data_IF_441341422127
#
_entry.id   IF_441341422127
#
_cell.length_a   1.000
_cell.length_b   1.000
_cell.length_c   1.000
_cell.angle_alpha   90.00
_cell.angle_beta   90.00
_cell.angle_gamma   90.00
#
_symmetry.space_group_name_H-M   'P 1'
#
loop_
_entity.id
_entity.type
_entity.pdbx_description
1 polymer ?
#
# COMPACT_ATOMS: atom_id res chain seq x y z
N UNK A 1 -28.14 9.57 -12.05
CA UNK A 1 -27.37 9.45 -13.47
C UNK A 1 -27.18 11.21 -13.73
N UNK A 2 -26.12 11.00 -14.02
CA UNK A 2 -25.86 12.46 -14.83
C UNK A 2 -24.99 12.09 -16.18
N UNK A 3 -25.11 12.74 -17.19
CA UNK A 3 -24.27 13.11 -18.64
C UNK A 3 -23.32 13.23 -18.37
N UNK A 4 -22.28 12.34 -19.04
CA UNK A 4 -20.90 12.07 -18.96
C UNK A 4 -19.96 13.48 -19.00
N UNK A 5 -20.43 14.46 -19.57
CA UNK A 5 -20.07 15.44 -20.21
C UNK A 5 -20.11 16.81 -18.76
N UNK A 6 -20.95 16.20 -17.94
CA UNK A 6 -21.53 16.86 -16.58
C UNK A 6 -20.62 16.63 -15.59
N UNK A 7 -20.15 15.26 -15.64
CA UNK A 7 -19.00 14.85 -14.76
C UNK A 7 -17.70 15.80 -14.65
N UNK A 8 -17.34 16.52 -13.84
CA UNK A 8 -16.46 17.79 -13.84
C UNK A 8 -15.14 16.67 -13.34
N UNK A 9 -14.83 16.76 -14.42
CA UNK A 9 -12.76 16.22 -14.53
C UNK A 9 -11.97 17.09 -13.31
N UNK A 10 -12.39 16.79 -12.47
CA UNK A 10 -11.70 17.62 -11.13
C UNK A 10 -10.29 16.37 -11.10
N UNK A 11 -8.94 17.50 -11.38
CA UNK A 11 -7.97 17.63 -11.50
C UNK A 11 -7.34 16.64 -10.28
N UNK A 12 -7.36 15.26 -10.76
CA UNK A 12 -6.89 14.13 -9.73
C UNK A 12 -5.46 14.72 -9.47
N UNK A 13 -5.19 15.11 -8.65
CA UNK A 13 -3.70 15.36 -7.83
C UNK A 13 -3.42 14.18 -7.48
N UNK A 14 -2.46 13.59 -8.75
CA UNK A 14 -1.47 12.19 -8.04
C UNK A 14 -0.97 12.72 -7.24
N UNK A 15 -0.32 11.71 -6.09
CA UNK A 15 0.59 11.77 -5.04
C UNK A 15 1.78 11.61 -5.36
N UNK A 16 3.23 12.23 -5.57
CA UNK A 16 4.35 12.14 -5.77
C UNK A 16 5.18 10.93 -4.80
N UNK A 17 5.84 9.38 -4.79
CA UNK A 17 6.22 8.64 -4.32
C UNK A 17 7.59 9.00 -3.67
N UNK A 18 8.27 10.01 -4.43
CA UNK A 18 9.41 10.34 -4.58
C UNK A 18 10.38 9.65 -5.57
N UNK A 19 10.16 8.75 -6.13
CA UNK A 19 11.18 8.05 -6.89
C UNK A 19 10.35 8.22 -8.58
N UNK A 20 11.36 8.82 -9.51
CA UNK A 20 10.70 8.76 -10.55
C UNK A 20 10.42 7.91 -11.27
N UNK A 21 11.09 6.78 -11.09
CA UNK A 21 10.68 5.61 -11.98
C UNK A 21 9.50 4.92 -10.94
N UNK A 22 9.14 4.80 -10.19
CA UNK A 22 7.73 4.18 -9.17
C UNK A 22 6.28 5.32 -9.76
N UNK A 23 6.81 6.54 -9.90
CA UNK A 23 6.32 7.22 -10.25
C UNK A 23 5.67 7.08 -11.70
N UNK A 24 6.51 6.94 -12.27
CA UNK A 24 6.40 6.81 -13.86
C UNK A 24 5.09 5.44 -14.32
N UNK A 25 5.72 4.64 -13.26
CA UNK A 25 5.01 3.31 -13.29
C UNK A 25 3.34 2.75 -13.08
N UNK A 26 3.39 4.01 -12.15
CA UNK A 26 2.39 4.32 -11.62
C UNK A 26 1.43 5.78 -12.18
N UNK A 27 2.07 5.60 -13.75
CA UNK A 27 1.49 6.67 -14.36
C UNK A 27 1.27 8.64 -13.90
N UNK A 28 2.67 8.56 -13.51
CA UNK A 28 2.37 9.87 -12.61
C UNK A 28 2.46 9.98 -11.02
N UNK A 29 1.93 9.18 -10.81
CA UNK A 29 1.99 8.77 -8.99
C UNK A 29 0.66 8.15 -8.74
N UNK A 30 0.62 8.12 -6.70
CA UNK A 30 -0.66 7.63 -6.25
C UNK A 30 -1.78 8.08 -6.89
N UNK A 31 -2.82 7.63 -6.94
CA UNK A 31 -4.40 8.24 -6.96
C UNK A 31 -4.66 8.20 -5.91
N UNK A 32 -5.42 9.39 -5.80
CA UNK A 32 -6.34 8.93 -4.02
C UNK A 32 -7.47 8.27 -4.81
N UNK A 33 -7.77 7.64 -3.43
CA UNK A 33 -9.02 6.27 -3.04
C UNK A 33 -8.73 5.40 -4.19
N UNK A 34 -7.60 4.80 -4.55
CA UNK A 34 -6.98 3.79 -5.42
C UNK A 34 -6.42 2.91 -4.11
N UNK A 35 -6.90 1.71 -4.46
CA UNK A 35 -5.72 0.88 -4.01
C UNK A 35 -5.04 -0.05 -5.25
N UNK A 36 -3.35 -0.03 -4.80
CA UNK A 36 -2.91 -0.15 -5.48
C UNK A 36 -1.75 -1.34 -4.58
N UNK A 37 -1.58 -2.47 -5.32
CA UNK A 37 -1.04 -3.71 -4.81
C UNK A 37 0.73 -3.68 -5.66
N UNK A 38 1.39 -3.98 -4.82
CA UNK A 38 2.90 -4.02 -4.85
C UNK A 38 3.36 -5.49 -4.53
N UNK A 39 3.17 -5.85 -5.47
CA UNK A 39 3.49 -7.36 -5.51
C UNK A 39 4.72 -7.88 -5.59
N UNK A 40 5.51 -9.39 -4.95
CA UNK A 40 6.92 -9.53 -5.74
C UNK A 40 7.42 -10.53 -4.16
N UNK A 41 8.34 -11.26 -4.51
CA UNK A 41 8.95 -12.76 -3.46
C UNK A 41 9.51 -11.68 -2.55
N UNK A 42 8.94 -12.29 -0.81
CA UNK A 42 9.55 -12.14 0.31
C UNK A 42 11.46 -12.00 -0.17
N UNK A 43 11.42 -10.47 0.92
CA UNK A 43 12.84 -10.08 0.57
C UNK A 43 13.54 -9.34 -0.02
N UNK A 44 12.61 -9.35 -1.54
CA UNK A 44 13.33 -8.10 -2.50
C UNK A 44 13.25 -7.19 -2.37
N UNK A 45 12.83 -6.39 -1.34
CA UNK A 45 12.81 -4.71 -1.27
C UNK A 45 11.62 -4.14 -1.25
N UNK A 46 10.07 -5.07 -1.26
CA UNK A 46 8.79 -3.89 -1.47
C UNK A 46 8.83 -3.20 0.13
N UNK A 47 9.10 -3.71 0.99
CA UNK A 47 8.87 -2.98 2.35
C UNK A 47 9.82 -1.87 2.56
N UNK A 48 10.95 -1.99 2.02
CA UNK A 48 12.26 -0.90 2.08
C UNK A 48 11.48 0.10 0.91
N UNK A 49 11.33 0.10 -0.30
CA UNK A 49 10.76 0.86 -1.09
C UNK A 49 9.16 1.35 -0.66
N UNK A 50 8.51 0.88 0.23
CA UNK A 50 7.13 1.55 0.39
C UNK A 50 7.59 2.64 1.92
N UNK A 51 8.14 2.13 2.61
CA UNK A 51 8.79 2.78 3.82
C UNK A 51 9.53 3.88 3.22
N UNK A 52 10.21 3.99 2.22
CA UNK A 52 11.05 5.47 2.05
C UNK A 52 10.06 6.28 0.98
N UNK A 53 9.24 5.60 0.42
CA UNK A 53 7.96 6.19 0.05
C UNK A 53 6.78 7.14 0.89
N UNK A 54 7.11 6.37 2.32
CA UNK A 54 6.05 6.53 3.27
C UNK A 54 6.98 7.69 3.85
N UNK A 55 8.09 7.90 3.82
CA UNK A 55 8.81 9.13 4.91
C UNK A 55 9.20 9.91 3.78
N UNK A 56 9.29 9.87 1.88
CA UNK A 56 8.53 11.58 1.10
C UNK A 56 7.53 11.74 1.35
N UNK A 57 6.44 10.87 1.30
CA UNK A 57 5.19 11.64 1.08
C UNK A 57 4.75 12.48 2.66
N UNK A 58 5.82 11.76 3.91
CA UNK A 58 5.56 12.57 4.64
C UNK A 58 5.89 13.59 4.65
N UNK A 59 6.69 14.08 4.33
CA UNK A 59 7.57 15.32 4.43
C UNK A 59 6.91 15.80 3.20
N UNK A 60 6.19 15.48 1.83
CA UNK A 60 5.27 16.77 1.24
C UNK A 60 4.09 16.96 1.81
N UNK A 61 3.61 16.13 3.18
CA UNK A 61 2.31 16.25 3.25
C UNK A 61 2.81 17.23 4.48
N UNK A 62 3.24 17.46 5.22
CA UNK A 62 3.75 18.00 6.23
C UNK A 62 3.48 19.33 6.52
N UNK A 63 3.50 20.00 6.07
CA UNK A 63 2.76 21.66 6.14
C UNK A 63 0.95 21.65 5.71
N UNK A 64 0.59 20.12 5.17
CA UNK A 64 -1.04 20.47 4.42
C UNK A 64 -1.78 20.41 5.83
N UNK A 65 -2.63 21.65 5.28
CA UNK A 65 -4.20 21.55 6.70
C UNK A 65 -4.72 20.65 6.92
N UNK A 66 -5.14 19.39 5.91
CA UNK A 66 -6.04 18.60 5.90
C UNK A 66 -4.80 17.09 5.53
N UNK A 67 -4.89 15.75 5.90
CA UNK A 67 -4.09 14.49 5.87
C UNK A 67 -2.91 14.87 5.56
N UNK A 68 -2.44 15.71 6.86
CA UNK A 68 -0.77 15.75 6.94
C UNK A 68 0.16 14.75 7.73
N UNK A 69 -0.41 13.56 7.53
CA UNK A 69 -0.10 12.59 8.39
C UNK A 69 0.14 11.17 7.10
N UNK A 70 1.08 10.35 7.51
CA UNK A 70 1.36 9.06 6.23
C UNK A 70 1.19 7.80 7.69
N UNK A 71 0.71 6.62 7.42
CA UNK A 71 -0.02 5.57 8.03
C UNK A 71 1.23 4.41 7.55
N UNK A 72 1.83 3.86 7.99
CA UNK A 72 2.34 2.45 8.00
C UNK A 72 2.12 1.35 9.07
N UNK A 73 1.52 0.30 8.19
CA UNK A 73 1.04 -0.60 9.19
C UNK A 73 1.96 -1.90 8.80
N UNK A 74 2.40 -2.53 9.76
CA UNK A 74 3.14 -3.87 9.41
C UNK A 74 2.65 -5.18 10.14
N UNK A 75 2.11 -5.77 9.61
CA UNK A 75 1.61 -7.26 9.87
C UNK A 75 2.61 -7.99 10.73
N UNK A 76 3.97 -8.02 9.99
CA UNK A 76 5.10 -9.09 9.75
C UNK A 76 6.24 -8.43 10.98
N UNK A 77 6.40 -7.04 11.21
CA UNK A 77 7.60 -6.53 12.17
C UNK A 77 7.12 -5.24 13.32
N UNK A 78 7.60 -5.37 14.19
CA UNK A 78 7.20 -4.85 15.40
C UNK A 78 7.61 -3.37 14.77
N UNK A 79 7.04 -2.63 15.60
CA UNK A 79 7.64 -1.12 15.33
C UNK A 79 8.94 -0.71 15.61
N UNK A 80 9.49 -1.17 16.65
CA UNK A 80 11.07 -1.01 16.64
C UNK A 80 12.11 -1.27 15.60
N UNK A 81 11.36 -2.79 14.72
CA UNK A 81 11.88 -3.37 13.46
C UNK A 81 12.12 -2.00 12.58
N UNK A 82 10.53 -1.39 12.19
CA UNK A 82 10.38 -0.39 11.51
C UNK A 82 10.88 0.84 11.58
N UNK A 83 11.06 1.29 12.69
CA UNK A 83 11.99 2.00 13.06
C UNK A 83 13.42 2.33 12.84
N UNK A 84 14.17 1.11 13.32
CA UNK A 84 15.54 0.77 12.97
C UNK A 84 15.73 0.84 11.63
N UNK A 85 14.73 0.31 10.15
CA UNK A 85 14.66 0.47 8.93
C UNK A 85 14.82 2.41 8.63
N UNK A 86 13.53 2.88 9.26
CA UNK A 86 13.46 4.12 8.61
C UNK A 86 14.42 4.69 9.01
N UNK A 87 14.72 4.71 10.32
CA UNK A 87 16.40 5.52 10.31
C UNK A 87 17.61 5.10 9.51
N UNK A 88 17.78 3.84 9.22
CA UNK A 88 19.04 3.63 8.09
C UNK A 88 18.89 4.78 6.48
N UNK A 89 17.01 4.25 6.14
CA UNK A 89 17.02 5.14 5.11
C UNK A 89 16.60 6.03 4.75
N UNK A 90 16.24 7.45 6.04
CA UNK A 90 16.05 8.79 6.00
C UNK A 90 14.82 8.73 6.15
N UNK A 91 13.91 7.99 6.76
CA UNK A 91 12.65 8.24 6.66
C UNK A 91 12.02 8.42 7.98
N UNK A 92 12.68 9.38 8.91
CA UNK A 92 12.27 9.59 10.36
C UNK A 92 11.53 10.98 10.28
N UNK A 93 10.15 11.06 9.63
CA UNK A 93 9.65 12.16 9.94
C UNK A 93 8.58 11.81 10.84
N UNK A 94 8.40 13.16 11.65
CA UNK A 94 7.63 13.36 12.55
C UNK A 94 5.81 13.03 12.58
N UNK A 95 5.46 13.24 11.38
CA UNK A 95 4.09 12.95 10.81
C UNK A 95 3.99 11.40 10.29
N UNK A 96 5.22 10.59 9.51
CA UNK A 96 5.16 9.44 9.94
C UNK A 96 4.74 8.31 10.69
N UNK A 97 3.45 7.77 10.84
CA UNK A 97 2.72 7.13 11.72
C UNK A 97 3.21 5.67 11.92
N UNK A 98 3.34 4.50 13.26
CA UNK A 98 3.54 3.33 12.86
C UNK A 98 2.82 2.70 13.36
N UNK A 99 2.41 1.28 12.87
CA UNK A 99 1.64 0.31 13.93
C UNK A 99 1.65 -0.84 13.52
N UNK A 100 1.75 -1.64 14.78
CA UNK A 100 2.17 -3.04 14.17
C UNK A 100 0.97 -3.66 14.80
N UNK A 101 0.28 -4.61 14.16
CA UNK A 101 -1.26 -5.50 13.82
C UNK A 101 -1.52 -6.35 13.13
N UNK A 102 -1.99 -7.41 13.43
CA UNK A 102 -2.32 -8.45 12.71
C UNK A 102 -4.21 -8.17 12.04
N UNK A 103 -4.65 -7.77 13.18
CA UNK A 103 -6.11 -7.52 12.98
C UNK A 103 -6.79 -6.58 11.81
N UNK A 104 -7.45 -6.96 10.96
CA UNK A 104 -7.97 -5.94 10.18
C UNK A 104 -8.96 -5.04 10.90
N UNK A 105 -9.56 -5.44 11.69
CA UNK A 105 -10.77 -4.21 11.93
C UNK A 105 -9.91 -3.10 12.94
N UNK A 106 -8.81 -3.10 13.34
CA UNK A 106 -7.59 -2.74 13.32
C UNK A 106 -7.19 -1.76 12.63
N UNK A 107 -7.00 -1.90 11.73
CA UNK A 107 -5.96 -1.31 10.42
C UNK A 107 -7.35 -0.71 10.10
N UNK A 108 -8.42 -0.93 9.49
CA UNK A 108 -9.27 -0.02 9.70
C UNK A 108 -9.69 1.40 10.21
N UNK A 109 -9.98 0.57 11.46
CA UNK A 109 -10.09 2.03 12.83
C UNK A 109 -9.01 2.34 12.49
N UNK A 110 -7.54 2.55 12.32
CA UNK A 110 -6.45 3.61 12.33
C UNK A 110 -6.80 4.21 11.42
N UNK A 111 -7.16 3.97 9.85
CA UNK A 111 -7.40 4.76 8.72
C UNK A 111 -8.18 5.86 8.73
N UNK A 112 -9.19 4.96 9.53
CA UNK A 112 -10.36 5.83 9.94
C UNK A 112 -10.29 7.32 10.71
N UNK A 113 -9.59 6.79 11.61
CA UNK A 113 -9.47 7.34 12.59
C UNK A 113 -7.72 8.97 12.44
N UNK A 114 -7.14 8.74 11.88
CA UNK A 114 -6.06 9.14 11.46
C UNK A 114 -6.39 9.94 10.13
N UNK A 115 -7.07 9.46 8.96
CA UNK A 115 -7.29 9.72 7.86
C UNK A 115 -6.05 10.08 7.00
N UNK A 116 -5.16 9.39 6.57
CA UNK A 116 -3.74 9.73 6.62
C UNK A 116 -3.81 10.35 4.85
N UNK A 117 -2.75 10.71 4.62
CA UNK A 117 -2.90 11.59 3.09
C UNK A 117 -2.28 9.90 2.41
N UNK A 118 -1.65 8.68 3.38
CA UNK A 118 -1.47 7.77 2.59
C UNK A 118 -1.47 6.87 3.73
N UNK A 119 -2.00 5.40 3.01
CA UNK A 119 -1.77 4.71 4.09
C UNK A 119 -1.10 3.41 3.65
N UNK A 120 -0.20 2.47 4.10
CA UNK A 120 0.64 1.22 3.43
C UNK A 120 0.07 0.33 4.45
N UNK A 121 -0.12 -1.34 3.76
CA UNK A 121 -0.43 -2.47 4.63
C UNK A 121 0.80 -3.46 4.44
N UNK A 122 1.52 -3.52 5.09
CA UNK A 122 2.29 -4.99 5.05
C UNK A 122 2.25 -5.75 6.38
N UNK A 123 1.51 -6.94 5.27
CA UNK A 123 1.07 -7.37 4.36
C UNK A 123 -0.46 -7.71 3.91
N UNK A 124 -0.54 -8.21 2.92
CA UNK A 124 -1.91 -8.65 2.85
C UNK A 124 -2.16 -9.78 3.49
N UNK A 125 -1.24 -10.85 3.71
CA UNK A 125 -1.11 -12.02 4.23
C UNK A 125 -1.04 -12.33 5.92
N UNK A 126 -0.68 -11.15 6.37
CA UNK A 126 -0.66 -11.25 7.51
C UNK A 126 -1.68 -10.36 8.21
N UNK A 127 -2.77 -10.05 7.61
CA UNK A 127 -3.65 -9.38 8.16
C UNK A 127 -4.95 -10.14 8.32
N UNK A 128 -5.22 -10.73 9.00
CA UNK A 128 -6.59 -11.19 9.10
C UNK A 128 -8.09 -10.28 9.86
N UNK A 129 -8.77 -11.02 8.89
CA UNK A 129 -10.70 -10.78 9.52
C UNK A 129 -10.60 -11.55 10.36
N UNK A 130 -11.82 -11.15 11.15
CA UNK A 130 -12.71 -12.27 12.81
C UNK A 130 -13.67 -12.18 12.17
N UNK A 131 -14.26 -12.03 11.10
CA UNK A 131 -15.88 -11.85 9.85
C UNK A 131 -15.86 -13.00 9.34
N UNK A 132 -14.59 -13.48 8.71
CA UNK A 132 -14.63 -14.68 7.70
C UNK A 132 -13.95 -16.09 8.40
N UNK A 133 -14.19 -16.80 7.76
CA UNK A 133 -13.15 -18.24 8.42
C UNK A 133 -11.72 -18.06 7.20
N UNK A 134 -11.10 -19.20 7.93
CA UNK A 134 -9.96 -19.45 7.04
C UNK A 134 -8.50 -19.11 7.63
N UNK A 135 -7.67 -19.49 7.31
CA UNK A 135 -6.32 -19.07 7.79
C UNK A 135 -5.62 -17.64 7.56
N UNK A 136 -4.93 -17.42 8.23
CA UNK A 136 -4.17 -16.18 7.68
C UNK A 136 -3.37 -16.22 6.24
N UNK A 137 -2.96 -15.97 5.50
CA UNK A 137 -2.79 -15.58 4.21
C UNK A 137 -3.22 -16.56 3.19
N UNK A 138 -4.43 -17.11 3.55
CA UNK A 138 -5.26 -18.17 2.86
C UNK A 138 -6.45 -17.08 2.04
N UNK A 139 -6.50 -17.58 0.80
CA UNK A 139 -7.56 -16.81 -0.19
C UNK A 139 -8.28 -16.00 0.57
N UNK A 140 -8.97 -16.80 1.08
CA UNK A 140 -10.66 -16.47 1.78
C UNK A 140 -10.17 -14.64 2.78
N UNK A 141 -9.40 -15.03 3.32
CA UNK A 141 -8.34 -14.14 3.94
C UNK A 141 -8.24 -13.03 3.38
N UNK A 142 -7.12 -13.35 2.42
CA UNK A 142 -6.74 -12.51 1.55
C UNK A 142 -7.67 -11.60 0.67
N UNK A 143 -8.72 -12.28 0.22
CA UNK A 143 -9.92 -11.46 -0.51
C UNK A 143 -10.63 -10.30 0.32
N UNK A 144 -10.81 -10.84 1.58
CA UNK A 144 -11.47 -10.10 2.65
C UNK A 144 -10.38 -8.80 2.93
N UNK A 145 -9.24 -8.96 3.36
CA UNK A 145 -8.44 -7.99 3.52
C UNK A 145 -8.31 -7.11 2.45
N UNK A 146 -8.23 -6.69 0.95
CA UNK A 146 -8.54 -6.31 -0.31
C UNK A 146 -9.91 -5.73 0.03
N UNK A 147 -10.91 -6.49 -0.20
CA UNK A 147 -12.51 -5.47 -0.21
C UNK A 147 -12.38 -4.48 0.73
N UNK A 148 -12.36 -4.95 2.24
CA UNK A 148 -12.66 -3.92 2.75
C UNK A 148 -11.50 -3.17 2.49
N UNK A 149 -10.10 -2.92 2.42
CA UNK A 149 -9.33 -1.99 2.17
C UNK A 149 -9.69 -1.28 0.68
N UNK A 150 -10.08 -1.70 0.04
CA UNK A 150 -10.89 -1.32 -1.26
C UNK A 150 -11.45 -0.08 -0.71
N UNK A 151 -12.90 -0.65 -0.11
CA UNK A 151 -14.17 0.27 0.39
C UNK A 151 -14.10 1.00 1.30
N UNK A 152 -12.88 1.13 2.47
CA UNK A 152 -12.24 2.22 3.03
C UNK A 152 -11.60 3.21 2.22
N UNK A 153 -10.86 2.84 1.57
CA UNK A 153 -9.88 3.88 0.55
C UNK A 153 -11.05 4.76 -0.27
N UNK A 154 -12.10 3.81 -0.91
CA UNK A 154 -12.58 4.64 -1.67
C UNK A 154 -14.04 5.81 -0.99
N UNK A 155 -14.20 5.25 -0.15
CA UNK A 155 -15.59 5.98 1.14
C UNK A 155 -14.60 7.06 1.83
N UNK A 156 -13.54 6.97 2.15
CA UNK A 156 -12.68 7.84 2.86
C UNK A 156 -11.67 9.00 1.74
N UNK A 157 -11.56 8.41 0.39
CA UNK A 157 -10.55 9.03 -0.15
C UNK A 157 -9.77 9.08 -0.21
N UNK A 158 -8.95 8.26 0.40
CA UNK A 158 -7.45 7.81 0.50
C UNK A 158 -7.00 6.57 0.14
N UNK A 159 -5.23 6.87 -0.65
CA UNK A 159 -4.92 6.06 -0.89
C UNK A 159 -4.39 4.87 -0.40
N UNK A 160 -4.04 4.02 -0.76
CA UNK A 160 -3.76 2.74 0.17
C UNK A 160 -2.83 1.98 -0.97
N UNK A 161 -1.21 1.37 0.10
CA UNK A 161 -0.41 0.70 -1.14
C UNK A 161 -0.72 -0.48 -0.16
N UNK A 162 -1.05 -1.72 -1.01
CA UNK A 162 -0.84 -3.03 0.06
C UNK A 162 0.18 -3.80 -0.53
N UNK A 163 1.02 -4.48 0.38
CA UNK A 163 1.91 -5.59 -0.09
C UNK A 163 1.38 -6.55 -0.52
N UNK A 164 1.67 -7.74 -1.02
CA UNK A 164 1.91 -8.57 -1.40
C UNK A 164 2.63 -9.74 -1.73
N UNK A 165 2.63 -10.63 -0.55
CA UNK A 165 3.99 -11.74 -0.95
C UNK A 165 3.55 -13.13 -2.40
N UNK A 166 4.50 -13.24 -3.10
CA UNK A 166 3.91 -14.13 -4.09
C UNK A 166 5.59 -15.46 -4.15
N UNK A 167 4.81 -16.43 -3.78
CA UNK A 167 5.53 -17.39 -3.69
C UNK A 167 6.05 -18.09 -5.57
N UNK A 168 7.08 -18.71 -4.79
CA UNK A 168 7.74 -18.89 -6.18
C UNK A 168 6.77 -20.41 -7.34
N UNK A 169 6.44 -20.82 -6.31
CA UNK A 169 5.55 -22.29 -6.89
C UNK A 169 3.44 -21.50 -6.94
N UNK A 170 3.36 -20.43 -7.12
CA UNK A 170 2.16 -20.14 -6.74
C UNK A 170 1.19 -20.15 -5.53
N UNK A 171 1.57 -21.36 -4.64
CA UNK A 171 0.60 -22.33 -3.88
C UNK A 171 -0.05 -21.10 -2.83
N UNK A 172 0.56 -20.12 -2.69
CA UNK A 172 -0.17 -19.40 -1.85
C UNK A 172 -0.59 -17.99 -2.49
N UNK A 173 -2.41 -17.86 -1.99
CA UNK A 173 -3.30 -16.86 -2.28
C UNK A 173 -1.98 -15.29 -3.17
N UNK A 174 -1.63 -15.60 -4.19
CA UNK A 174 -0.79 -14.54 -4.61
C UNK A 174 -1.20 -13.63 -5.03
N UNK A 175 -0.42 -12.82 -5.74
CA UNK A 175 -1.16 -11.63 -6.66
C UNK A 175 -2.48 -11.51 -7.27
N UNK A 176 -2.95 -13.34 -8.11
CA UNK A 176 -3.34 -13.54 -9.00
C UNK A 176 -4.89 -13.15 -8.54
N UNK A 177 -4.74 -13.50 -6.96
CA UNK A 177 -6.16 -13.20 -6.17
C UNK A 177 -6.32 -11.81 -6.05
N UNK A 178 -5.80 -11.56 -6.21
CA UNK A 178 -5.72 -9.83 -5.99
C UNK A 178 -6.05 -9.23 -6.93
N UNK A 179 -5.97 -9.60 -8.34
CA UNK A 179 -5.63 -8.70 -9.24
C UNK A 179 -6.68 -8.00 -9.90
N UNK A 180 -7.75 -9.16 -9.60
CA UNK A 180 -9.62 -8.34 -9.92
C UNK A 180 -9.74 -7.57 -9.21
N UNK A 181 -9.35 -7.38 -8.05
CA UNK A 181 -9.90 -6.67 -6.74
C UNK A 181 -9.50 -5.47 -6.80
N UNK A 182 -8.42 -4.89 -7.05
CA UNK A 182 -7.43 -3.82 -6.78
C UNK A 182 -7.50 -2.61 -7.78
N UNK A 183 -7.22 -1.16 -8.07
CA UNK A 183 -7.29 -1.05 -9.09
C UNK A 183 -6.01 -0.70 -9.71
N UNK A 184 -4.93 -1.17 -9.05
CA UNK A 184 -2.93 -1.37 -9.83
C UNK A 184 -2.97 -2.37 -9.60
N UNK A 185 -1.91 -3.06 -10.15
CA UNK A 185 -1.08 -3.69 -9.30
C UNK A 185 0.03 -3.46 -9.96
N UNK A 186 1.49 -3.39 -9.42
CA UNK A 186 2.88 -3.05 -9.69
C UNK A 186 3.72 -4.63 -8.99
N UNK A 187 4.57 -5.02 -10.01
CA UNK A 187 4.89 -6.24 -10.00
C UNK A 187 6.51 -5.85 -9.72
N UNK A 188 6.90 -6.10 -8.55
CA UNK A 188 8.42 -5.98 -8.15
C UNK A 188 9.19 -7.21 -8.43
N UNK A 189 9.78 -6.56 -9.32
CA UNK A 189 10.98 -8.13 -9.46
C UNK A 189 12.46 -7.64 -9.07
N UNK A 190 13.59 -8.20 -8.29
CA UNK A 190 14.64 -8.20 -8.06
C UNK A 190 15.79 -8.96 -9.11
N UNK A 191 16.75 -8.05 -9.39
CA UNK A 191 18.23 -8.92 -9.72
C UNK A 191 18.98 -9.05 -8.55
N UNK A 192 18.91 -10.79 -7.94
CA UNK A 192 20.07 -10.67 -7.46
C UNK A 192 21.24 -10.65 -7.25
N UNK A 193 21.99 -10.43 -8.66
CA UNK A 193 23.21 -10.33 -8.89
C UNK A 193 23.73 -9.06 -8.85
N UNK A 194 22.82 -8.11 -9.29
CA UNK A 194 22.77 -6.49 -9.42
C UNK A 194 22.83 -5.64 -8.73
N UNK A 195 21.60 -6.19 -7.45
CA UNK A 195 21.21 -5.58 -6.18
C UNK A 195 20.01 -4.08 -7.44
N UNK A 196 19.99 -4.09 -8.36
CA UNK A 196 19.00 -3.72 -8.95
C UNK A 196 17.34 -3.91 -9.11
N UNK A 197 16.89 -3.59 -8.31
CA UNK A 197 15.29 -3.45 -7.82
C UNK A 197 14.50 -2.92 -8.97
N UNK A 198 14.17 -3.54 -10.08
CA UNK A 198 13.11 -2.96 -11.20
C UNK A 198 11.40 -3.14 -11.21
N UNK A 199 10.83 -2.61 -10.76
CA UNK A 199 9.15 -2.66 -10.50
C UNK A 199 9.12 -2.51 -12.86
N UNK A 200 9.01 -3.67 -12.85
CA UNK A 200 8.64 -4.30 -14.11
C UNK A 200 6.82 -4.04 -14.83
N UNK A 201 5.79 -3.93 -13.93
CA UNK A 201 4.49 -4.26 -14.62
C UNK A 201 3.43 -3.33 -14.20
N UNK A 202 2.64 -2.83 -14.84
CA UNK A 202 1.45 -2.13 -14.31
C UNK A 202 0.28 -2.57 -15.24
N UNK A 203 -0.31 -3.23 -14.43
CA UNK A 203 -1.32 -3.40 -14.74
C UNK A 203 -2.68 -2.98 -14.53
N UNK A 204 -3.11 -2.04 -15.12
CA UNK A 204 -4.53 -1.23 -14.97
C UNK A 204 -5.76 -2.26 -15.22
N UNK A 205 -6.29 -2.29 -13.92
CA UNK A 205 -7.53 -2.91 -14.41
C UNK A 205 -8.72 -1.91 -14.69
#
# INVERSE_FOLDING_TARGET
ARPITDIGTENISRIATGFSEFDRVLGGGIVPGSVTLIAGEPGIGKSTLLLETAGNVARLTAFATERNTVLYISGEESQAQVRMRASRIGAMEPNLLLASTTDLSTVLGLIEQFKPALAIVDSAQTIVSQDVDGISGGSTQVREVASALIDTAKTLDIPVLLVGHVTKDGSIAGPRTLEHLVDVVCQFEGDAETALRMLLSLIHI
#
